data_IF_812358280028
#
_entry.id   IF_812358280028
#
_cell.length_a   1.000
_cell.length_b   1.000
_cell.length_c   1.000
_cell.angle_alpha   90.00
_cell.angle_beta   90.00
_cell.angle_gamma   90.00
#
_symmetry.space_group_name_H-M   'P 1'
#
loop_
_entity.id
_entity.type
_entity.pdbx_description
1 polymer ?
#
# COMPACT_ATOMS: atom_id res chain seq x y z
N UNK A 1 -2.29 -28.67 20.94
CA UNK A 1 -2.02 -27.98 20.30
C UNK A 1 -3.21 -28.32 18.88
N UNK A 2 -3.46 -27.00 18.43
CA UNK A 2 -4.59 -27.15 17.68
C UNK A 2 -4.05 -26.87 16.38
N UNK A 3 -4.42 -27.95 15.63
CA UNK A 3 -4.16 -28.12 14.08
C UNK A 3 -4.97 -27.13 13.10
N UNK A 4 -5.02 -26.36 12.33
CA UNK A 4 -5.55 -25.26 11.27
C UNK A 4 -6.05 -26.69 10.46
N UNK A 5 -7.36 -27.03 9.92
CA UNK A 5 -7.74 -28.15 8.78
C UNK A 5 -8.40 -26.77 8.28
N UNK A 6 -8.86 -25.98 7.96
CA UNK A 6 -9.73 -25.12 7.42
C UNK A 6 -8.89 -23.67 7.29
N UNK A 7 -8.86 -22.74 6.48
CA UNK A 7 -9.07 -21.47 6.22
C UNK A 7 -10.03 -21.45 4.85
N UNK A 8 -10.07 -19.95 4.65
CA UNK A 8 -11.05 -19.02 4.07
C UNK A 8 -10.55 -18.04 3.67
N UNK A 9 -11.11 -17.61 2.68
CA UNK A 9 -10.46 -16.00 2.52
C UNK A 9 -12.10 -15.40 2.33
N UNK A 10 -12.46 -14.13 2.95
CA UNK A 10 -13.89 -13.35 2.94
C UNK A 10 -12.79 -12.12 2.76
N UNK A 11 -13.40 -11.63 1.23
CA UNK A 11 -13.71 -10.05 1.00
C UNK A 11 -14.06 -9.11 1.61
N UNK A 12 -13.79 -7.89 1.96
CA UNK A 12 -14.55 -7.08 3.06
C UNK A 12 -15.54 -6.58 2.17
N UNK A 13 -16.63 -6.04 2.80
CA UNK A 13 -17.90 -5.42 1.89
C UNK A 13 -17.03 -3.72 1.88
N UNK A 14 -16.32 -3.24 2.90
CA UNK A 14 -15.71 -1.84 2.93
C UNK A 14 -14.34 -2.11 2.03
N UNK A 15 -14.49 -1.05 1.14
CA UNK A 15 -13.20 -0.72 0.25
C UNK A 15 -12.47 0.62 0.58
N UNK A 16 -10.59 0.43 0.21
CA UNK A 16 -10.87 1.52 0.10
C UNK A 16 -10.50 2.24 -1.23
N UNK A 17 -11.60 2.94 -1.67
CA UNK A 17 -12.14 3.64 -3.33
C UNK A 17 -11.87 4.97 -3.48
N UNK A 18 -11.46 5.32 -4.96
CA UNK A 18 -11.12 6.46 -5.37
C UNK A 18 -9.80 6.62 -5.09
N UNK A 19 -8.66 5.66 -4.93
CA UNK A 19 -7.64 5.71 -5.33
C UNK A 19 -6.54 5.26 -6.91
N UNK A 20 -5.88 5.95 -6.78
CA UNK A 20 -5.00 6.60 -8.08
C UNK A 20 -3.53 5.64 -7.73
N UNK A 21 -3.77 3.86 -7.51
CA UNK A 21 -2.85 2.93 -7.50
C UNK A 21 -1.97 3.05 -8.79
N UNK A 22 -0.68 3.30 -8.75
CA UNK A 22 0.20 3.10 -10.12
C UNK A 22 -0.01 1.45 -10.97
N UNK A 23 -0.14 1.29 -11.87
CA UNK A 23 -0.15 0.04 -12.77
C UNK A 23 1.00 -0.53 -13.28
N UNK A 24 2.46 0.75 -12.62
CA UNK A 24 3.79 0.08 -13.51
C UNK A 24 4.09 -1.38 -12.92
N UNK A 25 4.43 -2.21 -13.03
CA UNK A 25 5.09 -3.51 -13.07
C UNK A 25 6.47 -3.42 -12.16
N UNK A 26 6.33 -4.33 -11.68
CA UNK A 26 7.41 -4.09 -10.31
C UNK A 26 7.81 -5.91 -9.84
N UNK A 27 8.98 -6.33 -9.60
CA UNK A 27 9.17 -7.93 -9.36
C UNK A 27 8.55 -8.20 -7.66
N UNK A 28 7.54 -7.55 -7.10
CA UNK A 28 7.35 -7.15 -5.62
C UNK A 28 6.02 -7.36 -5.80
N UNK A 29 5.40 -7.53 -4.39
CA UNK A 29 3.69 -7.19 -4.18
C UNK A 29 3.72 -5.99 -4.57
N UNK A 30 4.11 -4.95 -4.81
CA UNK A 30 4.14 -3.70 -5.28
C UNK A 30 3.38 -2.34 -3.77
N UNK A 31 2.76 -3.32 -2.37
CA UNK A 31 1.94 -3.10 -2.05
C UNK A 31 2.56 -3.52 -0.18
N UNK A 32 2.45 -2.19 0.75
CA UNK A 32 3.41 -2.83 1.67
C UNK A 32 2.17 -2.23 2.76
N UNK A 33 1.92 -3.13 3.80
CA UNK A 33 0.86 -2.45 5.06
C UNK A 33 2.02 -2.19 6.64
N UNK A 34 1.58 -1.68 7.48
CA UNK A 34 1.91 -1.81 8.97
C UNK A 34 0.67 -1.72 9.89
N UNK A 35 0.60 -1.86 10.85
CA UNK A 35 -0.46 -2.12 12.26
C UNK A 35 -1.36 -1.11 12.06
N UNK A 36 -0.94 -0.11 10.99
CA UNK A 36 -1.87 1.16 10.73
C UNK A 36 -1.98 2.05 9.65
N UNK A 37 -1.14 1.34 9.05
CA UNK A 37 -0.89 2.18 7.41
C UNK A 37 -0.87 1.06 6.18
N UNK A 38 -1.23 1.63 5.42
CA UNK A 38 -0.96 1.51 3.77
C UNK A 38 -0.42 1.54 3.40
N UNK A 39 0.51 1.70 2.71
CA UNK A 39 1.28 2.26 1.71
C UNK A 39 1.76 1.62 0.19
N UNK A 40 1.66 2.31 -1.00
CA UNK A 40 1.38 1.81 -2.48
C UNK A 40 1.49 2.92 -3.42
N UNK A 41 2.12 2.76 -4.28
CA UNK A 41 2.45 3.64 -5.27
C UNK A 41 1.65 4.33 -5.69
N UNK A 42 1.80 5.88 -5.81
CA UNK A 42 0.64 6.35 -6.87
C UNK A 42 1.59 6.45 -7.86
N UNK A 43 0.36 6.49 -8.67
CA UNK A 43 -0.05 6.76 -10.26
C UNK A 43 0.26 8.54 -10.61
N UNK A 44 1.45 8.31 -11.07
CA UNK A 44 2.47 9.41 -11.63
C UNK A 44 2.84 9.31 -12.67
N UNK A 45 3.29 10.68 -13.95
CA UNK A 45 3.85 10.24 -15.23
C UNK A 45 5.36 10.03 -15.07
N UNK A 46 5.97 10.65 -14.51
CA UNK A 46 7.26 10.23 -13.78
C UNK A 46 7.91 10.49 -12.81
N UNK A 47 9.08 9.36 -12.13
CA UNK A 47 9.38 9.71 -10.66
C UNK A 47 8.88 8.71 -10.46
N UNK A 48 9.03 8.53 -8.57
CA UNK A 48 8.33 7.49 -7.96
C UNK A 48 7.51 8.52 -6.52
N UNK A 49 6.64 8.30 -6.95
CA UNK A 49 5.48 8.69 -5.67
C UNK A 49 4.70 7.51 -4.53
N UNK A 50 4.57 7.97 -3.51
CA UNK A 50 4.22 6.45 -2.57
C UNK A 50 2.52 7.15 -1.90
N UNK A 51 1.89 7.08 -2.24
CA UNK A 51 0.64 7.31 -1.20
C UNK A 51 0.98 6.56 -0.09
N UNK A 52 0.03 6.81 1.35
CA UNK A 52 0.09 6.41 2.58
C UNK A 52 -1.75 7.00 3.06
N UNK A 53 -1.90 6.08 3.41
CA UNK A 53 -3.49 5.72 3.85
C UNK A 53 -3.69 5.17 5.21
N UNK A 54 -4.42 5.25 6.08
CA UNK A 54 -4.79 4.64 7.53
C UNK A 54 -5.45 3.30 7.09
N UNK A 55 -5.24 2.28 7.72
CA UNK A 55 -5.55 1.63 7.65
C UNK A 55 -7.14 0.95 8.37
N UNK A 56 -7.50 1.81 8.76
CA UNK A 56 -8.69 2.04 9.80
C UNK A 56 -9.91 3.12 9.26
N UNK A 57 -9.42 3.75 8.29
CA UNK A 57 -9.93 4.47 7.83
C UNK A 57 -9.96 4.14 6.08
N UNK A 58 -11.36 3.35 6.10
CA UNK A 58 -11.82 2.76 4.57
C UNK A 58 -13.22 3.85 4.07
N UNK A 59 -13.22 3.35 2.72
CA UNK A 59 -14.51 4.57 2.04
C UNK A 59 -13.53 5.11 1.20
N UNK A 60 -13.95 6.39 0.60
CA UNK A 60 -14.03 6.86 -0.41
C UNK A 60 -13.26 7.98 -0.08
N UNK A 61 -12.89 9.06 -1.33
CA UNK A 61 -11.98 10.42 -0.90
C UNK A 61 -11.23 10.58 0.42
N UNK A 62 -10.36 9.08 1.13
CA UNK A 62 -9.43 9.24 2.28
C UNK A 62 -8.15 10.28 1.96
N UNK A 63 -8.19 10.70 3.01
CA UNK A 63 -6.56 11.33 2.96
C UNK A 63 -5.48 10.71 3.08
N UNK A 64 -4.82 10.93 2.01
CA UNK A 64 -3.83 9.94 1.05
C UNK A 64 -2.69 11.40 0.96
N UNK A 65 -1.58 11.03 2.57
CA UNK A 65 -0.52 11.43 2.55
C UNK A 65 0.96 10.69 1.18
N UNK A 66 1.17 12.04 0.73
CA UNK A 66 2.30 11.96 -0.58
C UNK A 66 3.34 12.16 -0.01
N UNK A 67 4.36 10.96 0.19
CA UNK A 67 5.72 10.96 0.38
C UNK A 67 6.41 11.31 -1.17
N UNK A 68 7.22 12.02 -1.19
CA UNK A 68 7.76 12.46 -2.80
C UNK A 68 9.35 12.23 -2.19
N UNK A 69 10.16 12.18 -3.35
CA UNK A 69 11.35 12.09 -3.24
C UNK A 69 12.54 11.16 -4.08
N UNK A 70 11.65 10.24 -4.80
CA UNK A 70 11.99 9.37 -5.77
C UNK A 70 12.27 9.66 -7.30
N UNK A 71 13.17 9.80 -7.90
CA UNK A 71 13.61 10.13 -9.35
C UNK A 71 13.12 9.38 -10.13
N UNK A 72 12.83 8.04 -9.69
CA UNK A 72 12.39 6.64 -10.12
C UNK A 72 11.55 6.00 -10.00
N UNK A 73 10.87 5.02 -10.61
CA UNK A 73 9.20 4.31 -10.20
C UNK A 73 9.38 3.42 -9.18
N UNK A 74 8.78 3.26 -8.31
CA UNK A 74 8.92 2.57 -6.61
C UNK A 74 8.90 1.29 -7.04
N UNK A 75 10.14 0.35 -7.12
CA UNK A 75 10.39 -1.09 -7.08
C UNK A 75 9.90 -1.64 -6.13
N UNK A 76 10.12 -1.62 -4.82
CA UNK A 76 9.88 -2.37 -3.40
C UNK A 76 9.53 -1.04 -2.52
N UNK A 77 8.50 -1.34 -1.57
CA UNK A 77 8.18 -0.84 -0.84
C UNK A 77 8.09 -1.29 0.72
N UNK A 78 8.65 -1.18 1.86
CA UNK A 78 8.45 -1.81 3.11
C UNK A 78 8.61 -1.05 4.64
N UNK A 79 7.89 -1.42 5.32
CA UNK A 79 7.49 -0.69 6.56
C UNK A 79 9.03 -1.55 7.39
N UNK A 80 9.87 -0.57 7.84
CA UNK A 80 10.57 -0.86 9.15
C UNK A 80 10.60 -0.17 10.44
N UNK A 81 9.76 -1.09 10.90
CA UNK A 81 9.18 -0.57 12.44
C UNK A 81 8.20 0.54 12.37
N UNK A 82 8.91 1.44 12.07
CA UNK A 82 7.97 2.82 12.37
C UNK A 82 8.33 3.64 10.99
N UNK A 83 8.70 3.12 10.08
CA UNK A 83 9.33 4.37 9.08
C UNK A 83 9.23 3.51 7.63
N UNK A 84 8.26 3.85 6.42
CA UNK A 84 8.69 3.55 5.40
C UNK A 84 10.32 3.55 4.78
N UNK A 85 11.07 2.02 4.61
CA UNK A 85 12.22 1.82 3.88
C UNK A 85 11.74 1.60 2.01
N UNK A 86 11.82 2.62 1.69
CA UNK A 86 12.14 2.88 0.03
C UNK A 86 13.72 2.29 -0.67
N UNK A 87 13.49 0.71 -1.00
CA UNK A 87 14.96 0.23 -1.97
C UNK A 87 14.72 0.26 -2.73
#
# INVERSE_FOLDING_TARGET
>A
MAKIKNVFGEPWEEVYADIRISPRATSTSGIACSHNKIAFPWDVVSGGLVGVINLNKYGKKLPILKLKGRLLKIELLQFCHISICLL
#
